data_IF_034939236899
#
_entry.id   IF_034939236899
#
_cell.length_a   1.000
_cell.length_b   1.000
_cell.length_c   1.000
_cell.angle_alpha   90.00
_cell.angle_beta   90.00
_cell.angle_gamma   90.00
#
_symmetry.space_group_name_H-M   'P 1'
#
loop_
_entity.id
_entity.type
_entity.pdbx_description
1 polymer ?
#
# COMPACT_ATOMS: atom_id res chain seq x y z
N UNK A 1 4.03 -30.24 -25.94
CA UNK A 1 4.24 -29.03 -24.82
C UNK A 1 4.20 -29.30 -23.70
N UNK A 2 5.82 -29.62 -23.02
CA UNK A 2 6.33 -30.27 -22.09
C UNK A 2 6.32 -29.03 -21.18
N UNK A 3 5.39 -29.37 -19.86
CA UNK A 3 5.39 -28.65 -18.78
C UNK A 3 6.71 -28.54 -17.70
N UNK A 4 7.39 -27.89 -18.42
CA UNK A 4 8.93 -28.09 -17.34
C UNK A 4 8.65 -27.28 -15.99
N UNK A 5 8.62 -28.15 -14.83
CA UNK A 5 8.93 -27.99 -13.89
C UNK A 5 9.38 -26.62 -13.13
N UNK A 6 10.53 -26.06 -13.63
CA UNK A 6 10.85 -24.68 -13.88
C UNK A 6 9.85 -23.70 -13.82
N UNK A 7 9.02 -23.89 -15.12
CA UNK A 7 8.06 -22.84 -15.40
C UNK A 7 6.86 -22.94 -14.41
N UNK A 8 6.28 -23.80 -13.48
CA UNK A 8 5.50 -24.08 -12.23
C UNK A 8 5.96 -23.30 -11.35
N UNK A 9 7.65 -23.55 -11.03
CA UNK A 9 8.19 -22.44 -9.95
C UNK A 9 8.03 -21.24 -10.09
N UNK A 10 8.37 -20.81 -10.98
CA UNK A 10 8.38 -19.06 -11.97
C UNK A 10 6.88 -18.64 -11.41
N UNK A 11 6.08 -19.60 -11.62
CA UNK A 11 4.32 -18.80 -11.54
C UNK A 11 4.31 -19.22 -9.87
N UNK A 12 4.72 -20.01 -9.51
CA UNK A 12 4.56 -19.73 -7.40
C UNK A 12 5.04 -18.76 -7.51
N UNK A 13 6.30 -18.80 -7.70
CA UNK A 13 7.22 -17.24 -7.34
C UNK A 13 6.38 -15.95 -7.18
N UNK A 14 6.03 -16.01 -8.72
CA UNK A 14 5.09 -14.67 -9.14
C UNK A 14 3.74 -14.56 -8.34
N UNK A 15 3.52 -15.62 -7.89
CA UNK A 15 1.92 -15.61 -7.54
C UNK A 15 1.69 -15.40 -5.41
N UNK A 16 3.51 -15.88 -4.90
CA UNK A 16 3.66 -15.28 -4.08
C UNK A 16 3.70 -13.75 -3.81
N UNK A 17 4.67 -13.10 -4.89
CA UNK A 17 4.72 -11.27 -4.56
C UNK A 17 3.74 -10.76 -5.03
N UNK A 18 3.02 -11.10 -5.72
CA UNK A 18 1.59 -10.68 -6.57
C UNK A 18 0.74 -11.03 -5.42
N UNK A 19 0.66 -12.10 -5.21
CA UNK A 19 -0.41 -12.32 -3.95
C UNK A 19 -0.31 -11.65 -2.39
N UNK A 20 0.79 -11.28 -1.68
CA UNK A 20 1.37 -10.05 -0.93
C UNK A 20 0.71 -8.94 -0.79
N UNK A 21 1.10 -8.02 -2.62
CA UNK A 21 1.06 -7.31 -2.79
C UNK A 21 -0.95 -6.64 -2.67
N UNK A 22 -1.33 -7.64 -3.33
CA UNK A 22 -2.87 -7.47 -3.14
C UNK A 22 -3.40 -7.90 -1.77
N UNK A 23 -2.81 -8.45 -0.49
CA UNK A 23 -3.00 -9.01 0.40
C UNK A 23 -3.14 -8.30 1.41
N UNK A 24 -1.80 -7.15 1.64
CA UNK A 24 -1.22 -6.10 2.16
C UNK A 24 -1.41 -4.45 1.75
N UNK A 25 -2.00 -4.73 0.03
CA UNK A 25 -3.03 -3.61 -0.11
C UNK A 25 -3.46 -2.70 0.53
N UNK A 26 -3.19 -0.94 0.95
CA UNK A 26 -4.16 -0.42 1.58
C UNK A 26 -5.25 -0.06 1.57
N UNK A 27 -5.90 -0.44 -0.35
CA UNK A 27 -6.63 0.41 -1.04
C UNK A 27 -7.90 -0.48 -0.68
N UNK A 28 -8.92 0.47 0.01
CA UNK A 28 -9.97 -0.21 0.72
C UNK A 28 -11.04 -1.27 -0.29
N UNK A 29 -11.54 -0.80 -1.58
CA UNK A 29 -11.93 -1.62 -2.49
C UNK A 29 -11.17 -2.95 -3.18
N UNK A 30 -10.01 -2.70 -2.87
CA UNK A 30 -9.37 -4.11 -3.16
C UNK A 30 -9.72 -5.31 -2.01
N UNK A 31 -9.72 -4.46 -0.90
CA UNK A 31 -9.74 -5.23 1.07
C UNK A 31 -11.17 -6.01 0.36
N UNK A 32 -12.09 -4.76 0.13
CA UNK A 32 -13.92 -5.37 -0.10
C UNK A 32 -13.98 -6.80 -0.59
N UNK A 33 -12.91 -6.64 -1.78
CA UNK A 33 -13.20 -7.89 -2.69
C UNK A 33 -13.30 -9.56 -1.76
N UNK A 34 -14.45 -10.51 -2.44
CA UNK A 34 -13.71 -11.32 -1.58
C UNK A 34 -12.31 -12.22 -2.10
N UNK A 35 -11.94 -12.77 -1.36
CA UNK A 35 -10.36 -13.85 -0.76
C UNK A 35 -10.76 -14.53 -2.05
N UNK A 36 -11.48 -15.39 -2.59
CA UNK A 36 -11.58 -16.00 -3.86
C UNK A 36 -11.40 -15.29 -5.03
N UNK A 37 -11.99 -14.40 -5.04
CA UNK A 37 -11.65 -13.03 -6.23
C UNK A 37 -10.38 -12.92 -6.30
N UNK A 38 -9.83 -12.56 -5.43
CA UNK A 38 -8.64 -11.90 -5.04
C UNK A 38 -7.59 -13.01 -5.67
N UNK A 39 -7.59 -14.10 -5.08
CA UNK A 39 -6.88 -15.70 -5.22
C UNK A 39 -6.69 -15.39 -6.82
N UNK A 40 -8.17 -15.61 -7.61
CA UNK A 40 -8.30 -15.99 -8.93
C UNK A 40 -7.77 -14.55 -9.39
N UNK A 41 -7.45 -13.51 -9.75
CA UNK A 41 -6.95 -11.99 -10.11
C UNK A 41 -5.26 -12.59 -10.32
N UNK A 42 -4.85 -12.92 -9.30
CA UNK A 42 -3.59 -13.44 -8.71
C UNK A 42 -3.15 -14.22 -9.70
N UNK A 43 -4.18 -15.33 -9.50
CA UNK A 43 -3.84 -16.55 -10.72
C UNK A 43 -3.39 -16.00 -11.74
N UNK A 44 -4.43 -15.52 -12.45
CA UNK A 44 -4.36 -14.82 -13.58
C UNK A 44 -3.27 -14.10 -14.28
N UNK A 45 -3.46 -13.34 -13.21
CA UNK A 45 -1.75 -11.98 -13.00
C UNK A 45 -0.86 -13.21 -13.36
N UNK A 46 -0.38 -13.97 -12.77
CA UNK A 46 0.94 -14.93 -12.34
C UNK A 46 0.85 -15.12 -13.89
N UNK A 47 0.09 -15.87 -14.15
CA UNK A 47 -0.31 -16.46 -15.70
C UNK A 47 0.97 -15.75 -17.15
N UNK A 48 0.03 -14.53 -16.94
CA UNK A 48 0.07 -13.66 -17.67
C UNK A 48 1.45 -13.03 -17.78
N UNK A 49 2.20 -12.98 -16.08
CA UNK A 49 3.65 -12.50 -16.11
C UNK A 49 4.31 -13.48 -16.42
N UNK A 50 4.29 -14.73 -16.08
CA UNK A 50 5.16 -15.51 -16.83
C UNK A 50 5.21 -16.44 -17.83
N UNK A 51 4.45 -16.36 -18.44
CA UNK A 51 4.38 -15.53 -20.13
C UNK A 51 5.70 -15.03 -20.68
N UNK A 52 5.80 -13.59 -19.90
CA UNK A 52 6.79 -12.69 -20.59
C UNK A 52 8.09 -12.42 -19.80
N UNK A 53 8.28 -13.36 -18.78
CA UNK A 53 9.42 -13.73 -17.88
C UNK A 53 10.10 -14.83 -18.38
N UNK A 54 11.34 -14.87 -18.73
CA UNK A 54 12.15 -16.43 -19.36
C UNK A 54 12.16 -17.29 -17.93
N UNK A 55 11.92 -18.21 -18.00
CA UNK A 55 11.98 -19.69 -16.97
C UNK A 55 12.68 -19.62 -16.56
N UNK A 56 13.15 -19.48 -15.45
CA UNK A 56 14.21 -19.31 -14.54
C UNK A 56 14.84 -20.82 -14.64
N UNK A 57 16.71 -20.72 -14.66
CA UNK A 57 16.92 -21.48 -14.18
C UNK A 57 17.20 -21.78 -12.74
N UNK A 58 16.28 -23.02 -12.43
CA UNK A 58 15.95 -23.06 -10.72
C UNK A 58 17.66 -23.77 -10.66
N UNK A 59 18.48 -23.38 -9.90
CA UNK A 59 19.40 -23.02 -9.05
C UNK A 59 19.09 -24.55 -7.90
N UNK A 60 19.68 -25.95 -8.04
CA UNK A 60 19.23 -26.85 -6.78
C UNK A 60 19.53 -26.55 -5.22
N UNK A 61 20.48 -25.19 -5.70
CA UNK A 61 21.31 -25.04 -4.40
C UNK A 61 20.59 -24.04 -3.67
N UNK A 62 19.26 -23.49 -3.96
CA UNK A 62 18.28 -22.74 -3.67
C UNK A 62 17.15 -23.39 -3.12
N UNK A 63 17.15 -23.73 -1.81
CA UNK A 63 15.49 -24.22 -1.73
C UNK A 63 14.47 -22.90 -1.97
N UNK A 64 13.48 -24.04 -2.65
CA UNK A 64 11.90 -23.64 -2.95
C UNK A 64 11.56 -22.38 -2.01
N UNK A 65 11.80 -22.85 -0.85
CA UNK A 65 10.94 -22.36 0.18
C UNK A 65 11.77 -20.95 0.71
N UNK A 66 13.09 -20.45 0.76
CA UNK A 66 14.19 -19.62 0.44
C UNK A 66 13.74 -18.50 -0.47
N UNK A 67 13.89 -19.14 -1.60
CA UNK A 67 12.97 -18.49 -2.78
C UNK A 67 11.74 -17.83 -2.34
N UNK A 68 10.88 -18.40 -2.34
CA UNK A 68 9.22 -18.08 -1.81
C UNK A 68 9.22 -16.99 -0.56
N UNK A 69 10.04 -16.85 0.49
CA UNK A 69 10.24 -16.36 1.25
C UNK A 69 10.86 -14.67 0.95
N UNK A 70 11.69 -14.55 -0.26
CA UNK A 70 12.50 -13.42 -0.75
C UNK A 70 11.30 -13.27 -1.76
N UNK A 71 10.64 -13.63 -2.42
CA UNK A 71 9.39 -13.49 -2.73
C UNK A 71 8.16 -12.30 -1.78
N UNK A 72 8.10 -13.27 -1.13
CA UNK A 72 7.26 -12.65 0.06
C UNK A 72 7.64 -11.26 0.62
N UNK A 73 9.23 -11.33 1.12
CA UNK A 73 9.67 -10.23 1.39
C UNK A 73 9.46 -8.79 0.25
N UNK A 74 10.09 -9.15 -0.51
CA UNK A 74 9.85 -8.31 -1.87
C UNK A 74 8.66 -7.66 -1.89
N UNK A 75 7.40 -8.56 -1.87
CA UNK A 75 6.17 -8.21 -2.00
C UNK A 75 5.58 -6.93 -1.02
N UNK A 76 6.24 -7.32 -0.05
CA UNK A 76 6.05 -6.68 1.60
C UNK A 76 6.69 -5.30 1.36
N UNK A 77 7.79 -5.09 0.70
CA UNK A 77 8.11 -3.75 0.86
C UNK A 77 7.34 -3.21 -0.54
N UNK A 78 6.96 -3.80 -1.53
CA UNK A 78 6.30 -2.85 -2.56
C UNK A 78 4.75 -2.58 -1.78
N UNK A 79 4.09 -3.80 -1.16
CA UNK A 79 2.86 -3.04 0.05
C UNK A 79 3.22 -2.16 0.48
N UNK A 80 4.09 -2.21 1.38
CA UNK A 80 4.50 -0.78 2.21
C UNK A 80 4.75 0.53 1.45
N UNK A 81 4.99 0.70 0.05
CA UNK A 81 5.19 1.55 -0.62
C UNK A 81 4.11 2.46 -0.68
N UNK A 82 3.27 1.55 -1.11
CA UNK A 82 1.61 1.88 -1.60
C UNK A 82 0.52 2.05 0.15
N UNK A 83 0.94 1.69 0.86
CA UNK A 83 0.36 1.71 2.38
C UNK A 83 1.00 3.56 2.61
N UNK A 84 2.36 3.38 2.24
CA UNK A 84 2.90 5.05 2.19
C UNK A 84 2.18 6.11 1.90
N UNK A 85 1.56 5.95 0.81
CA UNK A 85 0.85 7.07 0.06
C UNK A 85 -0.11 7.18 0.50
N UNK A 86 -1.12 6.19 0.75
CA UNK A 86 -2.35 6.12 1.24
C UNK A 86 -2.34 6.78 2.81
N UNK A 87 -1.49 6.11 4.02
CA UNK A 87 -2.02 6.66 5.25
C UNK A 87 -1.28 8.37 4.86
N UNK A 88 -0.92 8.96 3.86
CA UNK A 88 -0.94 10.54 4.17
C UNK A 88 -2.11 11.15 4.49
N UNK A 89 -2.71 10.26 3.48
CA UNK A 89 -4.81 10.88 3.35
C UNK A 89 -5.05 10.93 4.87
N UNK A 90 -4.81 9.62 5.15
CA UNK A 90 -5.41 9.06 6.75
C UNK A 90 -5.07 9.60 7.95
N UNK A 91 -3.61 9.73 7.70
CA UNK A 91 -3.10 11.08 8.63
C UNK A 91 -3.28 12.29 8.43
N UNK A 92 -3.88 13.16 7.61
CA UNK A 92 -4.35 14.46 7.38
C UNK A 92 -5.36 14.93 7.75
N UNK A 93 -6.44 13.40 7.85
CA UNK A 93 -7.69 13.46 8.18
C UNK A 93 -7.69 13.68 9.71
N UNK A 94 -6.97 13.06 10.09
CA UNK A 94 -6.55 12.97 11.59
C UNK A 94 -6.16 14.33 12.53
N UNK A 95 -5.25 14.73 11.35
CA UNK A 95 -5.06 16.35 11.91
C UNK A 95 -6.07 17.19 11.93
N UNK A 96 -6.88 16.79 11.00
CA UNK A 96 -8.01 17.78 10.85
C UNK A 96 -9.08 17.43 11.81
N UNK A 97 -9.15 16.31 12.70
CA UNK A 97 -10.52 16.04 13.33
C UNK A 97 -9.52 17.12 14.79
N UNK A 98 -8.55 16.51 14.77
CA UNK A 98 -7.81 17.01 16.42
C UNK A 98 -7.94 18.26 16.48
N UNK A 99 -7.60 19.76 15.18
CA UNK A 99 -7.63 20.93 14.85
C UNK A 99 -9.06 21.34 15.00
N UNK A 100 -10.22 20.40 14.83
CA UNK A 100 -11.68 21.04 14.82
C UNK A 100 -11.88 20.71 16.23
N UNK A 101 -11.02 20.27 17.00
CA UNK A 101 -12.08 19.17 18.17
C UNK A 101 -12.85 18.03 18.05
N UNK A 102 -13.25 17.82 16.77
CA UNK A 102 -13.78 16.83 16.79
C UNK A 102 -13.52 15.19 17.62
N UNK A 103 -11.90 15.09 17.98
CA UNK A 103 -11.27 14.02 18.90
C UNK A 103 -12.16 14.15 20.11
N UNK A 104 -12.80 15.89 20.43
CA UNK A 104 -13.24 15.96 22.05
C UNK A 104 -14.31 15.28 22.38
N UNK A 105 -15.78 15.62 20.99
CA UNK A 105 -16.94 15.13 21.17
C UNK A 105 -16.66 13.58 21.11
N UNK A 106 -16.12 12.92 21.00
CA UNK A 106 -15.49 11.15 21.65
C UNK A 106 -15.30 11.15 22.88
N UNK A 107 -14.91 12.04 23.75
CA UNK A 107 -14.89 11.45 25.49
C UNK A 107 -16.06 11.71 25.78
N UNK A 108 -16.97 11.89 25.01
CA UNK A 108 -18.65 11.96 25.65
C UNK A 108 -19.23 10.70 25.34
N UNK A 109 -19.10 9.82 24.08
CA UNK A 109 -19.84 8.60 24.09
C UNK A 109 -18.86 7.52 24.07
N UNK A 110 -18.39 6.79 24.79
CA UNK A 110 -17.48 5.70 24.99
C UNK A 110 -17.97 4.23 24.46
N UNK A 111 -19.92 4.48 24.20
CA UNK A 111 -20.16 3.09 23.46
C UNK A 111 -19.79 2.70 22.13
N UNK A 112 -19.59 3.32 21.49
CA UNK A 112 -19.31 2.95 20.63
C UNK A 112 -17.50 2.71 20.14
N UNK A 113 -17.38 1.28 19.85
CA UNK A 113 -16.21 0.41 19.86
C UNK A 113 -15.76 0.50 18.42
N UNK A 114 -15.17 2.01 18.62
CA UNK A 114 -14.14 2.97 17.43
C UNK A 114 -14.13 3.89 17.21
N UNK A 115 -12.40 4.28 17.50
CA UNK A 115 -12.44 6.01 17.15
C UNK A 115 -12.08 6.13 15.37
N UNK A 116 -12.68 5.38 14.50
CA UNK A 116 -12.33 5.61 12.90
C UNK A 116 -12.47 7.49 13.18
N UNK A 117 -12.04 8.50 12.96
CA UNK A 117 -12.03 9.59 12.14
C UNK A 117 -12.65 9.57 11.01
N UNK A 118 -14.53 10.38 10.90
CA UNK A 118 -14.56 10.69 9.81
C UNK A 118 -13.89 11.15 8.53
N UNK A 119 -13.36 12.07 9.40
CA UNK A 119 -12.40 12.99 8.06
C UNK A 119 -11.59 12.30 7.46
N UNK A 120 -10.58 11.57 8.52
CA UNK A 120 -9.58 10.35 7.46
C UNK A 120 -10.28 9.60 6.99
N UNK A 121 -11.17 8.92 7.27
CA UNK A 121 -12.13 7.93 6.11
C UNK A 121 -12.76 8.35 5.48
N UNK A 122 -13.68 10.10 5.00
CA UNK A 122 -14.19 10.57 4.02
C UNK A 122 -12.60 10.97 3.04
N UNK A 123 -11.51 11.34 3.08
CA UNK A 123 -10.51 11.63 2.93
C UNK A 123 -9.62 10.33 2.12
N UNK A 124 -9.64 9.30 2.97
CA UNK A 124 -9.18 7.89 2.50
C UNK A 124 -10.43 7.21 1.09
N UNK A 125 -11.18 7.32 1.24
CA UNK A 125 -12.17 7.44 0.01
C UNK A 125 -11.97 8.19 -0.98
N UNK A 126 -11.91 9.47 -0.65
CA UNK A 126 -11.27 10.62 -2.33
C UNK A 126 -10.26 10.27 -2.35
N UNK A 127 -9.08 9.47 -1.79
CA UNK A 127 -7.62 9.39 -2.08
C UNK A 127 -8.48 8.21 -2.94
N UNK A 128 -9.19 6.96 -2.97
CA UNK A 128 -9.66 5.90 -4.15
C UNK A 128 -9.93 6.09 -5.15
N UNK A 129 -11.00 7.19 -5.05
CA UNK A 129 -11.35 7.87 -6.33
C UNK A 129 -10.93 8.54 -6.95
N UNK A 130 -9.31 9.36 -6.39
CA UNK A 130 -8.76 9.50 -7.16
C UNK A 130 -7.49 8.43 -8.06
N UNK A 131 -7.21 7.78 -7.35
CA UNK A 131 -6.24 6.98 -7.46
C UNK A 131 -7.32 5.90 -8.68
N UNK A 132 -8.30 5.62 -8.97
CA UNK A 132 -9.29 5.16 -9.65
C UNK A 132 -9.10 5.93 -10.83
N UNK A 133 -9.50 7.60 -11.27
CA UNK A 133 -9.57 8.39 -11.93
C UNK A 133 -8.43 8.82 -12.77
N UNK A 134 -7.08 8.68 -11.75
CA UNK A 134 -5.84 8.39 -12.00
C UNK A 134 -5.06 7.50 -12.85
N UNK A 135 -6.03 6.49 -13.35
CA UNK A 135 -5.90 5.23 -13.66
C UNK A 135 -4.32 4.48 -12.89
N UNK A 136 -3.94 4.67 -11.35
CA UNK A 136 -3.10 4.07 -10.37
C UNK A 136 -2.99 2.48 -10.43
N UNK A 137 -4.43 2.12 -10.53
CA UNK A 137 -4.59 0.69 -11.23
C UNK A 137 -3.23 0.30 -11.92
N UNK A 138 -2.98 0.76 -13.00
CA UNK A 138 -2.29 0.95 -14.33
C UNK A 138 -1.17 0.46 -14.07
N UNK A 139 -0.85 1.88 -13.23
CA UNK A 139 0.65 2.06 -13.20
C UNK A 139 1.13 1.47 -11.73
N UNK A 140 0.05 0.69 -10.79
CA UNK A 140 0.08 -0.76 -10.13
C UNK A 140 1.01 -1.63 -10.47
N UNK A 141 0.03 -1.77 -12.00
CA UNK A 141 0.36 -3.17 -12.49
C UNK A 141 2.12 -3.27 -13.26
N UNK A 142 2.12 -1.81 -13.74
CA UNK A 142 3.54 -1.39 -14.39
C UNK A 142 4.79 -1.18 -13.38
N UNK A 143 3.75 -1.27 -12.49
CA UNK A 143 5.09 -1.11 -11.26
C UNK A 143 5.83 -2.65 -10.56
N UNK A 144 5.14 -3.38 -10.67
CA UNK A 144 4.76 -5.04 -10.47
C UNK A 144 5.62 -5.27 -11.45
N UNK A 145 5.40 -5.21 -13.09
CA UNK A 145 6.05 -5.45 -13.92
C UNK A 145 7.85 -5.14 -13.81
N UNK A 146 7.50 -4.04 -13.55
CA UNK A 146 9.06 -3.63 -13.21
C UNK A 146 9.97 -4.12 -12.79
N UNK A 147 8.80 -4.56 -11.07
CA UNK A 147 9.65 -5.30 -9.86
C UNK A 147 10.10 -6.65 -10.33
N UNK A 148 10.05 -7.36 -11.20
CA UNK A 148 10.17 -8.56 -11.83
C UNK A 148 11.64 -8.66 -12.65
N UNK A 149 10.94 -7.30 -13.38
CA UNK A 149 12.67 -6.90 -14.43
C UNK A 149 13.74 -6.39 -13.31
N UNK A 150 13.58 -5.56 -12.17
CA UNK A 150 14.76 -5.16 -11.78
C UNK A 150 14.94 -6.06 -10.96
N UNK A 151 14.34 -7.20 -10.03
CA UNK A 151 14.93 -8.18 -9.26
C UNK A 151 13.72 -9.35 -9.91
N UNK A 152 14.78 -10.63 -10.67
CA UNK A 152 14.32 -11.75 -10.91
C UNK A 152 13.71 -12.50 -10.17
N UNK A 153 12.50 -13.42 -10.11
CA UNK A 153 12.03 -14.26 -9.38
C UNK A 153 12.82 -14.97 -8.44
N UNK A 154 12.92 -15.07 -6.94
CA UNK A 154 13.89 -16.02 -5.93
C UNK A 154 14.66 -15.38 -5.51
N UNK A 155 14.97 -14.15 -6.28
CA UNK A 155 16.22 -12.92 -5.58
C UNK A 155 15.39 -12.19 -4.25
N UNK A 156 16.14 -11.92 -3.41
CA UNK A 156 15.67 -10.51 -2.36
C UNK A 156 16.30 -9.06 -3.24
N UNK A 157 15.68 -7.80 -2.95
CA UNK A 157 15.86 -6.68 -2.51
C UNK A 157 16.99 -6.60 -1.39
N UNK A 158 18.20 -6.67 -1.63
CA UNK A 158 18.81 -5.94 -0.35
C UNK A 158 18.79 -4.62 -0.83
N UNK A 159 18.59 -4.46 0.35
CA UNK A 159 18.48 -2.62 1.12
C UNK A 159 19.76 -2.41 1.67
N UNK A 160 20.33 -1.30 0.91
CA UNK A 160 20.90 -0.43 1.43
C UNK A 160 20.94 0.39 2.87
N UNK A 161 20.34 -0.69 3.70
CA UNK A 161 20.04 -0.60 5.29
C UNK A 161 18.30 0.51 5.41
N UNK A 162 18.13 1.31 6.87
CA UNK A 162 17.24 1.58 7.24
C UNK A 162 16.65 3.08 6.40
N UNK A 163 17.61 3.91 5.89
CA UNK A 163 18.16 5.35 5.44
C UNK A 163 16.39 5.46 4.35
N UNK A 164 16.07 4.34 3.36
CA UNK A 164 14.83 4.75 2.70
C UNK A 164 13.50 4.77 2.93
N UNK A 165 13.52 3.96 4.23
CA UNK A 165 12.45 3.28 5.14
C UNK A 165 11.87 4.90 5.83
N UNK A 166 12.98 5.62 6.48
CA UNK A 166 12.98 6.53 7.55
C UNK A 166 12.53 8.13 6.94
N UNK A 167 13.17 7.80 5.29
CA UNK A 167 12.77 9.35 4.06
C UNK A 167 11.46 8.71 3.79
N UNK A 168 11.19 7.58 3.92
CA UNK A 168 9.78 7.50 3.32
C UNK A 168 8.28 7.79 4.44
N UNK A 169 8.93 7.44 5.30
CA UNK A 169 7.90 7.93 6.70
C UNK A 169 8.38 9.48 7.14
N UNK A 170 9.26 9.86 7.12
CA UNK A 170 9.68 11.52 6.82
C UNK A 170 8.62 12.27 5.63
N UNK A 171 8.88 11.77 4.82
CA UNK A 171 8.05 12.08 3.42
C UNK A 171 6.33 12.41 3.65
N UNK A 172 5.85 10.95 4.30
CA UNK A 172 4.49 11.02 4.39
C UNK A 172 4.05 12.28 5.82
N UNK A 173 4.85 12.06 6.41
CA UNK A 173 4.22 13.06 7.63
C UNK A 173 4.31 14.57 7.19
N UNK A 174 5.38 14.75 6.62
CA UNK A 174 5.47 16.34 6.09
C UNK A 174 4.36 16.47 4.82
N UNK A 175 4.10 15.51 4.11
CA UNK A 175 2.57 15.84 3.08
C UNK A 175 1.55 15.92 3.93
N UNK A 176 1.39 14.94 4.91
CA UNK A 176 0.13 14.94 5.48
C UNK A 176 -0.29 16.37 5.92
N UNK A 177 1.33 16.91 6.71
CA UNK A 177 1.07 18.31 7.75
C UNK A 177 0.55 19.00 6.45
N UNK A 178 1.17 19.17 5.07
CA UNK A 178 0.51 20.14 3.81
C UNK A 178 -0.43 20.20 3.54
N UNK A 179 -1.66 19.43 3.83
CA UNK A 179 -2.74 18.78 3.26
C UNK A 179 -3.36 19.44 4.48
N UNK A 180 -3.23 19.17 5.88
CA UNK A 180 -3.86 19.48 6.84
C UNK A 180 -3.60 21.17 7.22
N UNK A 181 -2.35 21.97 6.56
CA UNK A 181 -2.22 23.05 6.94
C UNK A 181 -3.12 24.09 6.64
N UNK A 182 -4.09 24.21 5.68
CA UNK A 182 -5.37 25.12 5.39
C UNK A 182 -6.31 25.43 6.50
N UNK A 183 -6.51 23.88 6.87
CA UNK A 183 -7.82 23.89 8.21
C UNK A 183 -7.65 24.76 9.15
N UNK A 184 -5.60 24.45 9.52
CA UNK A 184 -4.78 25.19 10.50
C UNK A 184 -5.11 26.23 10.93
N UNK A 185 -4.74 26.88 9.71
CA UNK A 185 -4.80 28.75 9.14
C UNK A 185 -5.87 28.93 9.52
N UNK A 186 -6.95 28.09 9.49
CA UNK A 186 -8.52 28.97 9.34
C UNK A 186 -9.16 28.65 10.69
N UNK A 187 -8.30 27.89 11.53
CA UNK A 187 -9.00 27.45 12.91
C UNK A 187 -8.05 28.62 13.75
N UNK A 188 -7.23 29.51 13.51
CA UNK A 188 -6.69 30.38 14.33
C UNK A 188 -6.96 31.66 13.73
N UNK A 189 -7.87 32.08 12.75
CA UNK A 189 -8.42 32.89 12.74
C UNK A 189 -9.42 33.22 13.25
N UNK A 190 -10.33 32.45 13.52
CA UNK A 190 -11.40 32.02 14.49
C UNK A 190 -11.37 32.16 15.61
N UNK A 191 -10.09 31.94 16.13
CA UNK A 191 -9.52 31.95 17.66
C UNK A 191 -9.01 33.83 17.92
N UNK A 192 -8.58 34.02 17.19
CA UNK A 192 -8.17 35.58 17.30
C UNK A 192 -9.37 36.46 16.77
N UNK A 193 -10.22 36.53 16.25
CA UNK A 193 -11.55 37.24 15.77
C UNK A 193 -12.46 36.89 17.16
N UNK A 194 -11.98 35.69 17.87
CA UNK A 194 -12.77 35.57 18.93
C UNK A 194 -12.40 35.88 20.76
N UNK A 195 -11.41 36.57 20.76
CA UNK A 195 -10.49 37.20 21.57
C UNK A 195 -11.33 38.59 21.86
N UNK A 196 -12.38 38.90 22.73
CA UNK A 196 -12.51 39.76 23.50
C UNK A 196 -11.50 40.97 23.65
N UNK A 197 -11.47 42.30 23.20
CA UNK A 197 -10.19 43.35 24.02
C UNK A 197 -11.13 43.30 25.64
#
# INVERSE_FOLDING_TARGET
>A
MIIHLSWLITIYLIAIRLGTVLLFTPIQAIKSLPIRARLFLVFIFALFISLQTEAIHYDPAMSIVISGLCEFANGLILSLSIYAIFSIFQMAGQFIDNQMGLNAATLFNPLEHGHESITARLLSMLAVLIFFTTEGHHRLMEGLVYSFRKIPPGQMILFDGFKPVLQQFSLMFSLSFTIASPAARHGRLKAEARSPR
#
